data_IF_217615232959
#
_entry.id   IF_217615232959
#
_cell.length_a   1.000
_cell.length_b   1.000
_cell.length_c   1.000
_cell.angle_alpha   90.00
_cell.angle_beta   90.00
_cell.angle_gamma   90.00
#
_symmetry.space_group_name_H-M   'P 1'
#
loop_
_entity.id
_entity.type
_entity.pdbx_description
1 polymer ?
#
# COMPACT_ATOMS: atom_id res chain seq x y z
N UNK A 1 12.69 21.27 -21.02
CA UNK A 1 12.76 19.92 -20.19
C UNK A 1 11.55 19.26 -20.22
N UNK A 2 10.11 19.31 -20.58
CA UNK A 2 9.29 18.77 -21.08
C UNK A 2 9.04 17.42 -21.95
N UNK A 3 9.24 18.10 -22.51
CA UNK A 3 9.36 16.82 -24.36
C UNK A 3 10.38 15.64 -23.87
N UNK A 4 11.57 15.96 -23.23
CA UNK A 4 12.53 14.82 -22.84
C UNK A 4 11.79 13.95 -21.60
N UNK A 5 11.03 14.13 -20.84
CA UNK A 5 10.41 13.78 -19.76
C UNK A 5 9.44 12.95 -20.34
N UNK A 6 8.29 13.90 -21.20
CA UNK A 6 6.87 12.52 -21.72
C UNK A 6 7.72 11.84 -22.54
N UNK A 7 8.92 11.87 -23.43
CA UNK A 7 9.43 10.81 -23.87
C UNK A 7 10.00 9.81 -23.05
N UNK A 8 10.93 10.04 -21.75
CA UNK A 8 11.30 8.88 -21.21
C UNK A 8 9.67 8.68 -20.84
N UNK A 9 8.97 8.99 -20.16
CA UNK A 9 7.65 8.08 -20.04
C UNK A 9 7.02 7.22 -20.94
N UNK A 10 6.83 7.65 -22.24
CA UNK A 10 6.28 7.14 -23.49
C UNK A 10 7.44 5.77 -23.82
N UNK A 11 8.36 5.93 -23.41
CA UNK A 11 9.58 4.69 -23.89
C UNK A 11 9.70 4.03 -22.69
N UNK A 12 9.47 4.51 -21.27
CA UNK A 12 8.98 3.34 -20.55
C UNK A 12 7.83 2.64 -20.46
N UNK A 13 6.77 3.05 -20.84
CA UNK A 13 5.34 2.29 -21.03
C UNK A 13 5.21 1.34 -21.73
N UNK A 14 5.68 2.22 -23.64
CA UNK A 14 5.66 1.12 -24.62
C UNK A 14 5.90 -0.50 -24.37
N UNK A 15 7.81 -0.58 -23.67
CA UNK A 15 7.38 -2.03 -23.46
C UNK A 15 6.79 -2.52 -22.43
N UNK A 16 6.37 -1.76 -21.05
CA UNK A 16 5.77 -2.32 -20.00
C UNK A 16 3.91 -2.78 -19.95
N UNK A 17 3.29 -1.87 -21.42
CA UNK A 17 2.27 -2.57 -21.69
C UNK A 17 2.12 -3.35 -22.64
N UNK A 18 2.96 -3.50 -23.99
CA UNK A 18 2.52 -4.03 -24.83
C UNK A 18 3.53 -5.24 -25.02
N UNK A 19 4.78 -5.09 -24.19
CA UNK A 19 5.63 -6.36 -24.31
C UNK A 19 5.05 -7.59 -23.59
N UNK A 20 5.34 -9.02 -24.38
CA UNK A 20 5.30 -10.00 -23.71
C UNK A 20 5.75 -10.53 -22.05
N UNK A 21 7.19 -9.38 -21.95
CA UNK A 21 7.82 -10.37 -20.46
C UNK A 21 7.19 -8.95 -19.24
N UNK A 22 7.23 -10.61 -18.41
CA UNK A 22 6.56 -9.29 -16.85
C UNK A 22 7.01 -8.43 -16.41
N UNK A 23 6.43 -7.17 -15.86
CA UNK A 23 7.21 -6.39 -14.90
C UNK A 23 6.60 -5.85 -14.01
N UNK A 24 7.41 -5.28 -12.76
CA UNK A 24 6.50 -5.09 -11.43
C UNK A 24 5.27 -4.40 -11.39
N UNK A 25 4.38 -3.90 -12.89
CA UNK A 25 3.52 -4.02 -12.76
C UNK A 25 2.04 -5.06 -12.32
N UNK A 26 2.78 -6.29 -13.17
CA UNK A 26 2.15 -7.69 -12.92
C UNK A 26 2.05 -7.85 -11.24
N UNK A 27 3.08 -7.96 -10.28
CA UNK A 27 2.97 -7.68 -9.23
C UNK A 27 1.93 -6.99 -8.19
N UNK A 28 1.46 -5.72 -8.78
CA UNK A 28 0.55 -4.87 -8.20
C UNK A 28 -0.91 -4.85 -8.76
N UNK A 29 -0.67 -5.46 -10.28
CA UNK A 29 -2.66 -5.92 -10.11
C UNK A 29 -2.69 -7.03 -9.92
N UNK A 30 -2.93 -7.37 -8.56
CA UNK A 30 -4.00 -8.88 -8.44
C UNK A 30 -5.40 -8.54 -8.80
N UNK A 31 -5.77 -9.69 -8.06
CA UNK A 31 -7.42 -9.61 -8.13
C UNK A 31 -7.69 -9.42 -6.11
N UNK A 32 -8.14 -7.69 -5.93
CA UNK A 32 -8.68 -7.43 -5.05
C UNK A 32 -9.95 -8.16 -4.89
N UNK A 33 -9.54 -8.41 -3.43
CA UNK A 33 -10.47 -9.24 -2.78
C UNK A 33 -10.31 -9.07 -0.92
N UNK A 34 -11.85 -9.17 -0.43
CA UNK A 34 -11.90 -9.18 0.94
C UNK A 34 -12.01 -11.27 1.35
N UNK A 35 -10.71 -10.95 2.20
CA UNK A 35 -10.37 -12.34 2.92
C UNK A 35 -11.68 -12.86 4.00
N UNK A 36 -12.68 -13.20 3.58
CA UNK A 36 -13.37 -13.86 4.18
C UNK A 36 -13.10 -15.16 5.71
N UNK A 37 -11.90 -15.37 5.78
CA UNK A 37 -11.25 -16.27 6.47
C UNK A 37 -10.88 -15.07 7.73
N UNK A 38 -10.93 -13.90 7.76
CA UNK A 38 -10.11 -12.82 8.51
C UNK A 38 -10.98 -13.27 9.94
N UNK A 39 -10.66 -12.88 10.84
CA UNK A 39 -11.38 -13.00 11.89
C UNK A 39 -12.12 -11.72 12.65
N UNK A 40 -11.43 -10.64 11.66
CA UNK A 40 -11.89 -8.86 12.45
C UNK A 40 -11.64 -8.03 13.35
N UNK A 41 -11.87 -9.52 14.57
CA UNK A 41 -11.55 -8.34 15.91
C UNK A 41 -10.49 -9.13 16.96
N UNK A 42 -9.53 -9.86 16.17
CA UNK A 42 -8.37 -10.64 16.77
C UNK A 42 -7.75 -10.50 15.70
N UNK A 43 -6.19 -10.73 15.77
CA UNK A 43 -4.54 -11.39 14.75
C UNK A 43 -5.42 -12.08 14.10
N UNK A 44 -5.13 -12.59 13.02
CA UNK A 44 -5.47 -13.88 12.25
C UNK A 44 -5.02 -13.71 10.77
N UNK A 45 -5.23 -14.66 9.73
CA UNK A 45 -5.09 -14.10 8.76
C UNK A 45 -5.43 -12.85 7.95
N UNK A 46 -4.64 -12.64 7.06
CA UNK A 46 -4.62 -11.06 7.01
C UNK A 46 -5.42 -9.96 5.96
N UNK A 47 -6.40 -9.27 5.96
CA UNK A 47 -7.82 -8.77 5.66
C UNK A 47 -8.24 -9.03 4.17
N UNK A 48 -6.98 -9.49 3.01
CA UNK A 48 -7.22 -9.23 1.73
C UNK A 48 -5.71 -10.66 1.15
N UNK A 49 -6.61 -11.58 0.87
CA UNK A 49 -5.79 -13.02 0.15
C UNK A 49 -4.52 -12.68 -0.37
N UNK A 50 -4.18 -12.09 -1.03
CA UNK A 50 -2.91 -11.64 -1.82
C UNK A 50 -2.33 -13.24 -2.57
N UNK A 51 -3.24 -14.09 -3.13
CA UNK A 51 -3.30 -15.20 -3.71
C UNK A 51 -2.15 -15.28 -4.61
N UNK A 52 -1.93 -14.40 -5.99
CA UNK A 52 -0.82 -13.98 -6.76
C UNK A 52 0.01 -13.13 -6.59
N UNK A 53 0.17 -12.64 -4.96
CA UNK A 53 1.47 -12.20 -4.95
C UNK A 53 2.33 -13.25 -3.81
N UNK A 54 1.42 -14.19 -3.28
CA UNK A 54 1.99 -15.37 -2.77
C UNK A 54 2.63 -16.54 -3.57
N UNK A 55 1.86 -16.37 -5.31
CA UNK A 55 2.31 -16.91 -6.17
C UNK A 55 3.06 -16.15 -7.40
N UNK A 56 4.42 -15.57 -6.60
CA UNK A 56 4.82 -14.55 -7.27
C UNK A 56 6.04 -15.33 -8.38
N UNK A 57 5.91 -15.08 -9.43
CA UNK A 57 6.31 -15.69 -10.36
C UNK A 57 7.70 -14.99 -11.05
N UNK A 58 8.20 -13.82 -10.41
CA UNK A 58 9.48 -12.80 -10.58
C UNK A 58 10.61 -13.70 -9.94
N UNK A 59 11.38 -12.75 -10.09
CA UNK A 59 12.63 -12.69 -9.62
C UNK A 59 12.58 -13.09 -8.02
N UNK A 60 13.86 -13.69 -7.31
CA UNK A 60 14.19 -13.94 -6.08
C UNK A 60 15.59 -13.86 -5.72
N UNK A 61 16.08 -13.29 -4.32
CA UNK A 61 16.98 -13.56 -4.15
C UNK A 61 17.71 -14.82 -3.93
N UNK A 62 18.86 -15.17 -2.93
CA UNK A 62 19.36 -16.33 -2.76
C UNK A 62 18.55 -17.40 -1.31
N UNK A 63 17.43 -15.97 -0.89
CA UNK A 63 16.90 -16.53 0.75
C UNK A 63 15.21 -16.31 0.36
N UNK A 64 15.11 -16.41 -0.78
CA UNK A 64 13.54 -16.77 -1.06
C UNK A 64 12.87 -15.10 -1.23
N UNK A 65 13.32 -14.34 -0.97
CA UNK A 65 12.75 -12.70 -0.87
C UNK A 65 12.36 -12.09 -2.40
N UNK A 66 11.70 -11.84 -2.89
CA UNK A 66 10.97 -11.25 -4.07
C UNK A 66 11.63 -9.82 -4.48
N UNK A 67 12.23 -10.29 -5.49
CA UNK A 67 13.07 -8.96 -6.36
C UNK A 67 11.60 -8.67 -7.61
N UNK A 68 11.46 -7.14 -7.67
CA UNK A 68 10.48 -6.38 -8.47
C UNK A 68 11.55 -5.98 -9.81
N UNK A 69 11.42 -6.11 -10.95
CA UNK A 69 12.16 -5.76 -12.28
C UNK A 69 10.91 -4.11 -12.72
N UNK A 70 12.23 -3.34 -12.40
CA UNK A 70 11.31 -1.96 -12.70
C UNK A 70 11.91 -1.19 -14.51
N UNK A 71 12.96 -2.23 -14.81
CA UNK A 71 13.15 -2.25 -16.06
C UNK A 71 14.34 -0.49 -16.20
N UNK A 72 15.00 -1.14 -17.45
CA UNK A 72 15.97 -0.08 -17.65
C UNK A 72 16.86 0.26 -16.63
N UNK A 73 17.37 1.30 -16.21
CA UNK A 73 18.58 1.98 -15.25
C UNK A 73 18.35 1.35 -14.04
N UNK A 74 16.81 1.50 -13.29
CA UNK A 74 16.83 0.81 -12.35
C UNK A 74 16.76 -0.72 -12.20
N UNK A 75 16.56 -1.67 -12.98
CA UNK A 75 16.79 -3.17 -13.04
C UNK A 75 15.64 -3.54 -11.78
N UNK A 76 16.19 -4.47 -11.39
CA UNK A 76 15.44 -5.42 -10.39
C UNK A 76 16.14 -4.84 -8.97
N UNK A 77 15.08 -4.46 -8.21
CA UNK A 77 15.12 -3.67 -6.81
C UNK A 77 14.23 -4.49 -5.82
N UNK A 78 14.90 -4.73 -4.39
CA UNK A 78 13.92 -4.82 -3.88
C UNK A 78 12.86 -3.74 -3.17
N UNK A 79 11.74 -4.02 -2.97
CA UNK A 79 10.86 -3.49 -2.75
C UNK A 79 9.83 -3.99 -1.17
N UNK A 80 10.22 -3.40 -0.20
CA UNK A 80 9.79 -3.42 1.31
C UNK A 80 7.89 -3.37 1.35
N UNK A 81 7.56 -3.09 0.15
CA UNK A 81 5.46 -3.26 -0.16
C UNK A 81 5.73 -4.82 -0.54
N UNK A 82 6.60 -4.75 -1.40
CA UNK A 82 5.65 -5.78 -2.02
C UNK A 82 6.22 -7.58 -1.33
N UNK A 83 7.64 -7.10 -0.86
CA UNK A 83 7.72 -7.78 0.42
C UNK A 83 6.86 -8.45 1.26
N UNK A 84 6.76 -7.43 1.95
CA UNK A 84 5.31 -7.12 2.85
C UNK A 84 4.25 -7.77 2.60
N UNK A 85 3.91 -7.79 1.20
CA UNK A 85 2.59 -8.12 0.70
C UNK A 85 2.44 -9.46 0.24
N UNK A 86 3.89 -10.19 -0.45
CA UNK A 86 3.83 -11.79 -0.60
C UNK A 86 4.03 -12.07 0.56
N UNK A 87 4.69 -11.79 1.65
CA UNK A 87 4.56 -12.64 2.95
C UNK A 87 3.79 -12.45 3.54
N UNK A 88 3.07 -11.64 3.54
CA UNK A 88 0.83 -11.60 4.08
C UNK A 88 0.27 -12.57 3.53
N UNK A 89 0.49 -12.89 1.71
CA UNK A 89 0.04 -13.71 1.23
C UNK A 89 0.48 -14.85 1.30
N UNK A 90 1.76 -15.25 2.33
CA UNK A 90 2.10 -16.80 2.21
C UNK A 90 1.91 -17.29 3.24
N UNK A 91 1.71 -16.04 4.32
CA UNK A 91 0.77 -16.16 5.63
C UNK A 91 -0.52 -16.51 5.76
N UNK A 92 -1.32 -15.95 4.61
CA UNK A 92 -2.79 -16.51 5.03
C UNK A 92 -3.07 -17.94 4.09
N UNK A 93 -1.90 -18.31 2.96
CA UNK A 93 -1.86 -19.47 2.48
C UNK A 93 -1.14 -20.71 3.22
N UNK A 94 -0.66 -19.76 4.76
CA UNK A 94 0.22 -21.23 5.35
C UNK A 94 -1.00 -21.61 6.03
N UNK A 95 -1.39 -20.49 6.98
CA UNK A 95 -2.51 -20.88 7.98
C UNK A 95 -3.98 -22.06 7.22
N UNK A 96 -4.00 -21.70 6.00
CA UNK A 96 -5.43 -22.45 5.63
C UNK A 96 -4.49 -24.47 4.91
N UNK A 97 -3.10 -23.97 4.26
CA UNK A 97 -2.81 -25.41 4.24
C UNK A 97 -1.29 -25.98 5.14
N UNK A 98 -0.90 -25.38 5.90
CA UNK A 98 0.59 -25.55 6.94
C UNK A 98 1.22 -26.13 6.60
N UNK A 99 1.09 -25.52 5.00
CA UNK A 99 2.71 -26.12 3.60
C UNK A 99 4.15 -25.24 4.47
N UNK A 100 4.84 -26.35 4.67
CA UNK A 100 6.35 -25.82 4.74
C UNK A 100 7.08 -24.73 4.06
N UNK A 101 6.50 -25.20 3.04
CA UNK A 101 6.94 -23.95 1.60
C UNK A 101 6.64 -22.84 1.78
N UNK A 102 5.37 -22.84 2.55
CA UNK A 102 4.69 -21.49 2.68
C UNK A 102 5.07 -20.61 3.61
N UNK A 103 5.62 -21.79 4.76
CA UNK A 103 6.22 -21.08 5.66
C UNK A 103 7.22 -20.34 5.52
N UNK A 104 7.91 -21.02 4.78
CA UNK A 104 9.66 -20.45 4.53
C UNK A 104 9.70 -19.52 3.85
N UNK A 105 8.63 -19.02 2.84
CA UNK A 105 8.20 -17.70 1.94
C UNK A 105 8.07 -16.69 3.50
N UNK A 106 6.94 -16.81 3.70
CA UNK A 106 6.56 -15.85 4.69
C UNK A 106 7.46 -15.31 5.90
N UNK A 107 8.47 -16.40 6.09
CA UNK A 107 9.40 -16.50 7.08
C UNK A 107 10.36 -15.72 6.41
N UNK A 108 10.98 -15.93 5.33
CA UNK A 108 12.38 -15.66 5.23
C UNK A 108 12.06 -13.60 4.15
N UNK A 109 10.63 -13.55 3.89
CA UNK A 109 9.92 -12.32 3.98
C UNK A 109 10.04 -11.14 5.46
N UNK A 110 9.52 -11.49 6.15
CA UNK A 110 9.74 -11.31 7.75
C UNK A 110 10.97 -11.22 8.70
N UNK A 111 11.89 -11.97 8.33
CA UNK A 111 13.44 -11.86 8.61
C UNK A 111 14.03 -10.95 7.64
N UNK A 112 13.75 -10.60 6.50
CA UNK A 112 14.13 -9.82 5.65
C UNK A 112 13.58 -8.34 6.34
N UNK A 113 12.57 -8.24 6.57
CA UNK A 113 12.20 -7.17 6.57
C UNK A 113 12.69 -6.61 8.39
N UNK A 114 12.74 -7.24 9.07
CA UNK A 114 13.71 -7.16 10.24
C UNK A 114 14.93 -6.97 9.99
N UNK A 115 16.20 -7.10 9.12
CA UNK A 115 17.28 -7.38 8.88
C UNK A 115 16.98 -5.75 7.72
N UNK A 116 16.46 -5.05 7.36
CA UNK A 116 16.33 -4.21 6.32
C UNK A 116 15.46 -2.96 6.62
N UNK A 117 15.33 -3.06 8.28
CA UNK A 117 14.70 -1.88 8.81
C UNK A 117 15.80 -0.77 9.15
N UNK A 118 15.72 -0.05 8.90
CA UNK A 118 16.74 1.38 8.47
C UNK A 118 16.75 2.76 9.60
N UNK A 119 17.40 3.13 9.98
CA UNK A 119 17.28 4.52 10.65
C UNK A 119 17.59 5.27 9.36
N UNK A 120 16.30 6.73 8.95
CA UNK A 120 16.35 7.48 8.29
C UNK A 120 16.60 8.86 9.15
N UNK A 121 17.36 10.05 8.39
CA UNK A 121 17.90 11.23 8.88
C UNK A 121 17.32 11.90 9.84
N UNK A 122 16.30 11.32 10.47
CA UNK A 122 15.92 11.78 11.80
C UNK A 122 15.98 10.83 12.79
N UNK A 123 16.75 9.98 12.41
CA UNK A 123 16.76 8.58 13.39
C UNK A 123 15.69 7.43 13.50
N UNK A 124 14.67 7.76 13.07
CA UNK A 124 13.38 6.80 13.10
C UNK A 124 13.53 5.86 11.97
N UNK A 125 13.03 4.30 12.54
CA UNK A 125 13.51 3.00 12.05
C UNK A 125 11.92 3.09 10.90
N UNK A 126 12.65 2.82 9.77
CA UNK A 126 11.82 2.94 8.31
C UNK A 126 12.38 1.80 7.17
N UNK A 127 11.74 1.34 6.53
CA UNK A 127 11.91 0.81 5.21
C UNK A 127 12.30 1.36 4.36
N UNK A 128 13.54 1.37 3.79
CA UNK A 128 14.25 2.51 2.66
C UNK A 128 14.06 1.89 1.14
N UNK A 129 13.56 2.20 0.14
CA UNK A 129 14.07 2.03 -1.38
C UNK A 129 14.90 2.91 -1.92
N UNK A 130 15.89 1.80 -2.54
CA UNK A 130 17.49 2.20 -2.39
C UNK A 130 17.17 2.36 -4.08
N UNK A 131 16.50 3.47 -4.65
CA UNK A 131 16.46 3.51 -5.96
C UNK A 131 15.66 4.70 -6.29
N UNK A 132 15.81 5.78 -7.25
CA UNK A 132 15.13 6.95 -7.64
C UNK A 132 13.34 6.20 -8.08
N UNK A 133 12.64 6.87 -7.41
CA UNK A 133 11.53 6.71 -8.08
C UNK A 133 10.12 8.09 -9.14
N UNK A 134 10.43 8.13 -9.87
CA UNK A 134 9.48 9.41 -11.16
C UNK A 134 8.16 8.67 -10.72
N UNK A 135 7.65 9.78 -9.58
CA UNK A 135 6.42 9.96 -9.30
C UNK A 135 5.91 11.67 -9.33
N UNK A 136 4.69 12.27 -9.09
CA UNK A 136 4.81 13.85 -9.54
C UNK A 136 6.12 14.85 -9.21
N UNK A 137 6.79 14.39 -8.36
CA UNK A 137 8.18 14.83 -8.19
C UNK A 137 9.03 13.77 -7.92
N UNK A 138 10.33 13.40 -8.16
CA UNK A 138 11.20 12.87 -8.47
C UNK A 138 11.68 12.00 -6.57
N UNK A 139 11.22 10.98 -5.96
CA UNK A 139 11.60 10.31 -5.17
C UNK A 139 12.92 9.78 -5.24
N UNK A 140 14.07 10.44 -4.51
CA UNK A 140 15.84 10.43 -4.49
C UNK A 140 16.02 9.43 -3.60
N UNK A 141 16.54 8.49 -4.10
CA UNK A 141 16.77 7.38 -3.13
C UNK A 141 17.79 7.66 -1.90
N UNK A 142 17.70 7.54 -0.75
CA UNK A 142 16.93 6.84 -0.08
C UNK A 142 15.49 7.19 -0.19
N UNK A 143 14.40 6.52 0.10
CA UNK A 143 13.20 7.17 0.01
C UNK A 143 12.34 6.07 1.00
N UNK A 144 11.47 6.52 1.60
CA UNK A 144 10.49 5.74 2.85
C UNK A 144 9.48 5.91 2.31
N UNK A 145 7.90 4.78 2.93
CA UNK A 145 6.98 5.08 3.03
C UNK A 145 5.92 4.77 3.97
N UNK A 146 4.89 4.95 4.19
CA UNK A 146 4.07 4.86 5.59
C UNK A 146 3.07 3.83 4.90
N UNK A 147 2.90 3.63 3.67
CA UNK A 147 2.68 2.32 3.04
C UNK A 147 3.51 0.84 3.82
N UNK A 148 4.73 1.27 3.01
CA UNK A 148 5.79 0.23 3.41
C UNK A 148 5.68 -0.15 5.11
N UNK A 149 5.65 0.98 6.11
CA UNK A 149 5.58 0.68 7.55
C UNK A 149 4.20 -0.30 7.87
N UNK A 150 3.07 0.15 7.38
CA UNK A 150 1.79 -0.25 7.91
C UNK A 150 2.01 -1.96 7.37
N UNK A 151 2.47 -2.14 6.04
CA UNK A 151 2.55 -3.55 5.93
C UNK A 151 3.65 -4.32 6.36
N UNK A 152 4.71 -4.35 6.50
CA UNK A 152 5.69 -4.69 7.13
C UNK A 152 5.39 -5.04 8.63
N UNK A 153 4.38 -3.85 9.49
CA UNK A 153 3.83 -4.08 10.50
C UNK A 153 3.04 -5.21 10.82
N UNK A 154 1.91 -5.10 9.82
CA UNK A 154 0.66 -6.24 9.34
C UNK A 154 1.95 -7.75 9.78
N UNK A 155 2.85 -7.94 8.70
CA UNK A 155 3.60 -8.81 8.57
C UNK A 155 4.10 -9.50 9.91
N UNK A 156 5.26 -8.60 10.22
CA UNK A 156 5.59 -8.86 11.52
C UNK A 156 5.42 -9.06 12.61
N UNK A 157 3.96 -8.26 12.91
CA UNK A 157 3.50 -9.11 13.85
C UNK A 157 3.14 -10.47 13.97
N UNK A 158 2.64 -10.37 12.98
CA UNK A 158 1.75 -12.09 12.45
C UNK A 158 3.06 -13.53 12.76
N UNK A 159 4.13 -12.76 12.49
CA UNK A 159 5.60 -13.64 12.12
C UNK A 159 5.73 -13.90 13.71
N UNK A 160 5.47 -12.76 14.72
CA UNK A 160 5.69 -12.84 16.28
C UNK A 160 4.58 -13.73 16.68
N UNK A 161 3.58 -13.51 16.37
CA UNK A 161 2.53 -14.39 17.21
C UNK A 161 2.23 -16.04 16.72
N UNK A 162 3.06 -16.49 15.27
CA UNK A 162 3.44 -17.70 15.04
C UNK A 162 4.61 -18.51 15.61
N UNK A 163 5.59 -17.41 15.85
CA UNK A 163 6.80 -18.27 16.05
C UNK A 163 7.24 -18.12 17.22
N UNK A 164 6.63 -16.85 18.59
CA UNK A 164 7.30 -16.20 19.25
C UNK A 164 8.48 -15.30 19.24
N UNK A 165 9.12 -14.95 18.39
CA UNK A 165 10.54 -14.83 18.65
C UNK A 165 10.20 -13.30 18.49
N UNK A 166 10.74 -12.50 19.38
CA UNK A 166 10.92 -11.33 19.83
C UNK A 166 11.16 -10.15 18.86
N UNK A 167 11.95 -11.12 18.04
CA UNK A 167 12.75 -9.92 17.00
C UNK A 167 12.05 -9.45 15.59
N UNK A 168 11.06 -9.96 16.08
CA UNK A 168 9.70 -9.38 14.90
C UNK A 168 8.73 -8.32 15.62
N UNK A 169 8.65 -8.68 16.93
CA UNK A 169 7.48 -7.83 17.58
C UNK A 169 8.53 -6.28 18.07
N UNK A 170 9.71 -6.27 18.45
CA UNK A 170 10.91 -4.92 18.38
C UNK A 170 10.79 -4.65 16.79
N UNK A 171 11.04 -5.36 15.88
CA UNK A 171 10.68 -4.57 14.62
C UNK A 171 9.63 -3.78 14.36
N UNK A 172 8.43 -4.46 14.62
CA UNK A 172 7.27 -3.71 14.53
C UNK A 172 7.02 -2.41 15.05
N UNK A 173 7.67 -2.64 16.67
CA UNK A 173 7.92 -1.51 17.52
C UNK A 173 8.54 -0.31 16.86
N UNK A 174 9.66 -0.42 16.69
CA UNK A 174 10.70 0.24 16.00
C UNK A 174 9.77 1.21 14.83
N UNK A 175 9.37 0.34 13.93
CA UNK A 175 9.05 1.00 12.43
C UNK A 175 7.40 1.57 12.91
N UNK A 176 6.65 1.23 13.68
CA UNK A 176 5.33 1.96 14.33
C UNK A 176 5.97 3.45 14.87
N UNK A 177 6.62 3.40 15.49
CA UNK A 177 6.97 5.42 15.72
C UNK A 177 7.27 6.13 14.85
N UNK A 178 7.59 6.06 13.55
CA UNK A 178 7.68 6.68 12.26
C UNK A 178 6.26 6.92 11.58
N UNK A 179 4.65 6.56 13.04
CA UNK A 179 3.52 6.67 12.44
C UNK A 179 3.15 7.95 14.26
N UNK A 180 4.30 8.27 14.81
CA UNK A 180 3.97 9.26 15.86
C UNK A 180 4.89 10.34 15.49
N UNK A 181 5.07 10.35 14.23
CA UNK A 181 6.19 11.92 14.01
C UNK A 181 5.87 12.33 12.64
N UNK A 182 5.71 13.42 12.42
CA UNK A 182 5.42 14.21 11.15
C UNK A 182 6.10 14.27 9.97
N UNK A 183 6.05 14.18 8.98
CA UNK A 183 6.69 14.14 7.46
C UNK A 183 8.14 15.07 7.26
N UNK A 184 8.18 15.86 8.13
CA UNK A 184 8.34 17.22 8.45
C UNK A 184 9.80 17.03 9.47
N UNK A 185 9.75 15.73 10.08
CA UNK A 185 10.52 15.50 11.14
C UNK A 185 11.13 13.93 11.04
N UNK A 186 10.77 13.36 9.59
CA UNK A 186 10.96 12.12 8.84
C UNK A 186 10.21 11.15 9.74
N UNK A 187 8.83 11.37 9.72
CA UNK A 187 7.68 10.41 10.01
C UNK A 187 7.27 10.03 8.73
N UNK A 188 6.59 9.64 9.01
CA UNK A 188 4.99 9.22 8.08
C UNK A 188 3.46 10.01 8.27
N UNK A 189 3.61 10.99 8.96
CA UNK A 189 1.93 11.53 9.01
C UNK A 189 2.19 12.73 8.88
N UNK A 190 1.52 13.16 7.57
CA UNK A 190 0.86 14.76 7.09
C UNK A 190 0.00 15.31 8.03
N UNK A 191 -0.08 16.00 8.64
CA UNK A 191 -1.35 16.73 9.57
C UNK A 191 -1.65 17.51 8.69
N UNK A 192 -3.07 17.80 8.35
CA UNK A 192 -3.45 18.73 7.61
C UNK A 192 -4.57 20.01 8.31
N UNK A 193 -4.62 21.14 7.61
CA UNK A 193 -5.17 22.36 8.87
C UNK A 193 -6.31 22.27 9.15
N UNK A 194 -7.22 21.12 8.86
CA UNK A 194 -8.14 20.66 9.77
C UNK A 194 -7.71 19.87 11.01
N UNK A 195 -6.58 19.90 11.17
CA UNK A 195 -6.00 18.14 12.41
C UNK A 195 -6.23 17.18 11.74
N UNK A 196 -6.51 16.75 10.66
CA UNK A 196 -6.55 15.42 10.37
C UNK A 196 -5.13 14.85 10.20
N UNK A 197 -5.06 13.12 10.53
CA UNK A 197 -3.83 12.86 9.83
C UNK A 197 -4.06 11.69 8.80
N UNK A 198 -2.81 12.29 7.64
CA UNK A 198 -2.76 11.42 6.82
C UNK A 198 -1.29 11.05 6.36
N UNK A 199 -1.46 9.19 6.62
CA UNK A 199 0.15 8.18 6.55
C UNK A 199 0.28 8.47 5.39
N UNK A 200 0.89 9.21 4.75
CA UNK A 200 1.52 9.12 3.24
C UNK A 200 2.64 8.00 2.78
N UNK A 201 2.03 7.56 1.84
CA UNK A 201 2.66 6.39 0.78
C UNK A 201 3.65 7.06 0.43
N UNK A 202 3.80 8.36 -0.65
CA UNK A 202 5.13 9.01 -0.97
C UNK A 202 5.04 10.28 -0.60
N UNK A 203 5.85 10.39 0.26
CA UNK A 203 6.64 11.79 1.18
C UNK A 203 6.46 12.85 0.11
N UNK A 204 5.83 13.54 -0.60
CA UNK A 204 5.62 14.95 -1.56
C UNK A 204 5.68 16.03 -0.88
N UNK A 205 5.90 16.86 -1.76
CA UNK A 205 5.62 18.43 -1.10
C UNK A 205 4.89 18.85 -2.46
N UNK A 206 3.31 19.73 -2.80
CA UNK A 206 2.58 19.28 -1.24
C UNK A 206 2.50 18.14 -1.32
N UNK A 207 1.68 17.28 -0.34
CA UNK A 207 1.55 15.83 -0.61
C UNK A 207 0.33 15.64 -1.15
N UNK A 208 0.11 14.48 -1.93
CA UNK A 208 -0.88 13.98 -2.44
C UNK A 208 -1.95 13.23 -1.89
N UNK A 209 -1.96 12.48 -0.70
CA UNK A 209 -2.49 11.53 0.16
C UNK A 209 -3.61 10.51 -0.98
N UNK A 210 -2.39 9.65 -0.88
CA UNK A 210 -2.63 8.35 -1.90
C UNK A 210 -3.63 7.27 -1.61
N UNK A 211 -4.84 7.29 -1.76
CA UNK A 211 -6.20 6.94 -0.99
C UNK A 211 -5.52 5.00 -0.69
N UNK A 212 -5.26 4.41 -1.52
CA UNK A 212 -4.79 3.32 -1.10
C UNK A 212 -3.56 3.00 -0.03
N UNK A 213 -2.90 3.68 -0.33
CA UNK A 213 -1.81 3.68 0.60
C UNK A 213 -1.68 3.90 2.13
N UNK A 214 -2.52 5.04 2.30
CA UNK A 214 -3.23 5.43 3.55
C UNK A 214 -4.21 4.35 4.33
N UNK A 215 -5.00 3.60 3.59
CA UNK A 215 -5.77 2.34 4.13
C UNK A 215 -4.82 1.60 4.59
N UNK A 216 -4.11 0.96 3.94
CA UNK A 216 -3.26 -0.27 4.12
C UNK A 216 -2.02 -0.06 5.16
N UNK A 217 -1.98 1.75 5.34
CA UNK A 217 -1.08 1.86 6.36
C UNK A 217 -1.31 1.98 7.51
N UNK A 218 -3.02 2.46 7.93
CA UNK A 218 -3.78 2.25 9.20
C UNK A 218 -4.22 0.86 9.45
N UNK A 219 -3.78 0.01 8.31
CA UNK A 219 -4.52 -1.53 8.71
C UNK A 219 -3.22 -1.90 9.78
N UNK A 220 -1.85 -1.40 9.06
CA UNK A 220 -1.14 -2.06 9.96
C UNK A 220 -1.00 -1.31 11.38
N UNK A 221 -1.29 -0.25 11.77
CA UNK A 221 -0.98 0.73 13.02
C UNK A 221 -2.63 -0.64 13.68
N UNK A 222 -3.37 -0.87 13.06
CA UNK A 222 -4.61 -1.38 13.61
C UNK A 222 -3.77 -3.27 14.03
N UNK A 223 -3.57 -3.96 13.21
CA UNK A 223 -2.97 -4.72 13.52
C UNK A 223 -1.88 -5.12 14.50
N UNK A 224 -1.16 -3.94 14.86
CA UNK A 224 -0.01 -3.75 15.81
C UNK A 224 -1.01 -3.94 17.58
N UNK A 225 -1.77 -2.72 17.29
CA UNK A 225 -2.59 -2.76 18.49
C UNK A 225 -3.52 -4.28 18.74
N UNK A 226 -4.22 -4.95 17.85
CA UNK A 226 -4.63 -6.38 18.20
C UNK A 226 -3.63 -7.07 18.50
N UNK A 227 -2.57 -7.05 18.46
CA UNK A 227 -1.02 -8.23 18.39
C UNK A 227 -0.82 -7.95 19.94
N UNK A 228 -0.61 -6.31 20.40
CA UNK A 228 0.24 -5.75 21.89
C UNK A 228 -0.89 -5.30 22.48
N UNK A 229 -2.08 -4.91 22.58
CA UNK A 229 -3.24 -4.14 22.88
C UNK A 229 -2.36 -2.88 23.22
N UNK A 230 -1.40 -2.11 22.45
CA UNK A 230 -1.09 -0.79 22.96
C UNK A 230 -2.27 0.14 22.47
N UNK A 231 -2.31 1.14 23.35
CA UNK A 231 -3.84 2.03 23.13
C UNK A 231 -3.30 2.90 22.28
N UNK A 232 -1.78 3.29 22.06
CA UNK A 232 -1.24 4.52 21.14
C UNK A 232 -1.85 4.08 19.93
N UNK A 233 -1.39 3.03 19.54
CA UNK A 233 -1.57 2.06 17.98
C UNK A 233 -3.36 2.30 17.76
N UNK A 234 -4.06 2.16 19.02
CA UNK A 234 -5.53 2.21 18.63
C UNK A 234 -5.88 3.63 18.56
N UNK A 235 -5.17 4.24 19.10
CA UNK A 235 -5.85 6.06 18.86
C UNK A 235 -5.33 6.59 17.45
N UNK A 236 -4.04 5.76 17.30
CA UNK A 236 -3.98 6.38 15.80
C UNK A 236 -4.77 5.86 14.45
N UNK A 237 -4.81 4.31 14.91
CA UNK A 237 -5.95 4.09 13.95
C UNK A 237 -6.95 4.79 13.88
N UNK A 238 -7.96 4.88 15.01
CA UNK A 238 -9.43 5.36 15.14
C UNK A 238 -9.02 6.66 15.29
N UNK A 239 -8.33 7.71 14.64
CA UNK A 239 -7.93 9.04 14.55
C UNK A 239 -7.49 9.13 12.61
N UNK A 240 -6.55 7.87 12.16
CA UNK A 240 -6.93 7.55 11.04
C UNK A 240 -8.75 7.23 10.00
N UNK A 241 -8.86 6.65 10.87
CA UNK A 241 -10.28 6.45 10.58
C UNK A 241 -11.54 7.41 10.45
N UNK A 242 -11.16 8.30 11.43
CA UNK A 242 -12.16 9.74 11.35
C UNK A 242 -12.05 10.49 10.73
N UNK A 243 -10.57 10.77 10.07
CA UNK A 243 -9.80 11.55 8.84
C UNK A 243 -10.59 11.15 7.78
N UNK A 244 -10.16 9.68 7.70
CA UNK A 244 -10.87 9.19 5.59
C UNK A 244 -12.47 9.17 6.11
N UNK A 245 -12.87 8.80 7.11
CA UNK A 245 -14.44 8.74 7.34
C UNK A 245 -15.11 10.44 6.57
N UNK A 246 -14.13 11.40 7.42
CA UNK A 246 -14.53 13.29 7.10
C UNK A 246 -13.67 13.27 5.88
N UNK A 247 -13.22 12.69 5.23
CA UNK A 247 -12.55 13.33 3.84
C UNK A 247 -12.61 12.15 2.45
N UNK A 248 -13.44 11.35 2.53
CA UNK A 248 -13.63 10.19 1.74
C UNK A 248 -14.09 10.91 0.65
N UNK A 249 -15.33 11.89 0.90
CA UNK A 249 -16.18 12.76 -0.22
C UNK A 249 -15.55 13.28 -1.19
N UNK A 250 -13.91 13.75 -0.90
CA UNK A 250 -13.19 14.35 -1.66
C UNK A 250 -12.53 13.17 -2.69
N UNK A 251 -12.58 12.03 -2.58
CA UNK A 251 -11.92 11.22 -3.55
C UNK A 251 -13.14 9.97 -4.05
N UNK A 252 -14.48 11.22 -4.39
CA UNK A 252 -15.27 10.54 -5.37
C UNK A 252 -15.81 11.49 -6.37
N UNK A 253 -15.63 11.40 -7.43
CA UNK A 253 -16.10 11.67 -8.88
C UNK A 253 -16.97 12.03 -9.13
N UNK A 254 -18.02 11.25 -8.48
CA UNK A 254 -19.58 10.91 -9.04
C UNK A 254 -19.79 10.05 -9.80
N UNK A 255 -18.97 9.92 -10.54
CA UNK A 255 -18.67 8.51 -11.32
C UNK A 255 -17.89 7.63 -11.21
N UNK A 256 -16.78 7.68 -10.30
CA UNK A 256 -15.29 7.11 -10.61
C UNK A 256 -14.76 7.34 -9.29
N UNK A 257 -14.29 6.92 -8.82
CA UNK A 257 -13.07 7.26 -7.77
C UNK A 257 -11.68 7.51 -8.38
N UNK A 258 -11.23 8.98 -7.13
CA UNK A 258 -9.41 9.38 -7.37
C UNK A 258 -8.69 8.34 -7.19
N UNK A 259 -7.71 8.09 -7.45
CA UNK A 259 -6.06 7.76 -6.60
C UNK A 259 -5.52 8.38 -5.68
N UNK A 260 -5.60 9.85 -5.85
CA UNK A 260 -4.79 10.53 -5.18
C UNK A 260 -5.85 12.33 -5.19
N UNK A 261 -5.42 13.15 -4.24
CA UNK A 261 -5.41 14.39 -4.27
C UNK A 261 -4.58 15.12 -4.94
N UNK A 262 -4.58 14.39 -6.40
CA UNK A 262 -3.04 15.04 -6.64
C UNK A 262 -2.40 16.61 -7.34
N UNK A 263 -4.25 17.56 -6.61
CA UNK A 263 -3.91 19.17 -6.79
C UNK A 263 -3.40 19.84 -8.18
N UNK A 264 -3.86 18.67 -9.29
CA UNK A 264 -4.11 19.44 -10.41
C UNK A 264 -5.65 19.35 -11.31
N UNK A 265 -5.34 20.22 -11.94
CA UNK A 265 -6.60 21.16 -12.43
C UNK A 265 -7.63 19.91 -12.89
N UNK A 266 -6.89 19.06 -13.36
CA UNK A 266 -7.63 17.66 -13.85
C UNK A 266 -7.59 16.79 -12.99
N UNK A 267 -8.78 16.15 -11.92
CA UNK A 267 -8.12 14.92 -11.09
C UNK A 267 -7.69 14.09 -11.54
N UNK A 268 -6.93 13.08 -11.12
CA UNK A 268 -6.01 12.19 -11.27
C UNK A 268 -7.18 10.88 -10.67
N UNK A 269 -7.88 10.43 -11.61
CA UNK A 269 -8.90 8.75 -11.58
C UNK A 269 -8.14 7.96 -11.09
N UNK A 270 -8.73 6.81 -10.87
CA UNK A 270 -8.13 5.37 -10.26
C UNK A 270 -8.13 4.99 -11.71
N UNK A 271 -7.66 3.19 -11.58
CA UNK A 271 -7.34 3.03 -12.53
C UNK A 271 -8.58 1.67 -12.33
N UNK A 272 -8.68 1.20 -13.32
CA UNK A 272 -10.12 0.03 -13.23
C UNK A 272 -9.28 -1.02 -12.09
N UNK A 273 -8.11 -1.42 -12.05
CA UNK A 273 -7.52 -2.51 -11.07
C UNK A 273 -7.86 -1.08 -9.16
N UNK A 274 -7.28 -0.18 -9.66
CA UNK A 274 -7.29 0.98 -8.22
C UNK A 274 -8.38 1.08 -7.44
N UNK A 275 -9.52 1.21 -8.73
CA UNK A 275 -11.18 1.44 -8.19
C UNK A 275 -11.36 0.48 -7.74
N UNK A 276 -11.31 -1.12 -8.17
CA UNK A 276 -11.97 -2.27 -7.84
C UNK A 276 -11.45 -2.50 -6.29
N UNK A 277 -9.85 -2.08 -5.60
CA UNK A 277 -8.82 -1.97 -4.61
C UNK A 277 -9.62 -1.15 -3.71
N UNK A 278 -9.98 -0.12 -4.07
CA UNK A 278 -10.47 1.32 -3.11
C UNK A 278 -12.16 0.48 -2.69
N UNK A 279 -13.16 0.01 -3.40
CA UNK A 279 -14.41 -0.58 -3.07
C UNK A 279 -13.91 -1.90 -2.15
N UNK A 280 -13.43 -2.64 -2.24
CA UNK A 280 -12.26 -4.08 -1.16
C UNK A 280 -11.88 -3.58 0.30
N UNK A 281 -11.19 -1.96 0.21
CA UNK A 281 -10.78 -1.47 1.35
C UNK A 281 -11.37 -0.50 2.11
N UNK A 282 -12.78 -0.25 1.55
CA UNK A 282 -13.58 0.04 1.95
C UNK A 282 -14.88 -0.88 2.90
N UNK A 283 -14.62 -1.82 2.34
CA UNK A 283 -15.72 -3.35 3.00
C UNK A 283 -14.76 -3.72 4.06
N UNK A 284 -13.64 -3.78 4.09
CA UNK A 284 -12.64 -4.25 5.24
C UNK A 284 -12.86 -3.05 6.08
N UNK A 285 -12.50 -1.97 5.79
CA UNK A 285 -12.79 -0.81 6.84
C UNK A 285 -13.97 -0.62 7.38
N UNK A 286 -15.05 -1.11 6.83
CA UNK A 286 -16.82 -1.01 7.76
C UNK A 286 -16.40 -2.11 8.24
N UNK A 287 -15.80 -3.57 8.25
CA UNK A 287 -15.89 -4.88 9.10
C UNK A 287 -15.08 -4.66 10.13
N UNK A 288 -13.79 -3.52 10.37
CA UNK A 288 -12.92 -3.50 11.37
C UNK A 288 -13.84 -2.18 12.04
N UNK A 289 -14.35 -1.60 11.33
CA UNK A 289 -14.95 0.03 12.30
C UNK A 289 -16.43 -0.03 13.00
N UNK A 290 -17.53 -0.75 12.12
CA UNK A 290 -18.43 -0.69 11.87
C UNK A 290 -19.31 1.13 11.29
N UNK A 291 -18.40 1.42 10.78
CA UNK A 291 -18.66 3.49 10.35
C UNK A 291 -19.00 2.93 8.66
N UNK A 292 -20.53 3.42 8.82
CA UNK A 292 -21.29 2.68 7.52
C UNK A 292 -21.34 4.03 6.35
N UNK A 293 -19.94 5.44 7.07
CA UNK A 293 -19.77 6.21 5.56
C UNK A 293 -18.87 4.94 4.75
N UNK A 294 -18.07 3.91 5.36
CA UNK A 294 -17.05 3.11 4.28
C UNK A 294 -18.16 1.93 3.57
N UNK A 295 -19.19 1.26 3.84
CA UNK A 295 -20.34 0.87 3.61
C UNK A 295 -21.07 1.52 2.33
N UNK A 296 -21.58 2.74 2.75
CA UNK A 296 -22.28 3.44 1.64
C UNK A 296 -21.11 4.06 0.05
N UNK A 297 -19.86 4.18 0.59
CA UNK A 297 -18.94 4.39 -0.39
C UNK A 297 -18.56 3.51 -1.06
N UNK A 298 -18.24 2.08 -0.44
CA UNK A 298 -18.24 0.90 -1.32
C UNK A 298 -19.18 0.40 -2.11
N UNK A 299 -20.43 0.68 -1.56
CA UNK A 299 -21.33 0.29 -2.53
C UNK A 299 -21.63 1.21 -3.66
N UNK A 300 -21.76 2.62 -3.49
CA UNK A 300 -21.44 3.66 -4.53
C UNK A 300 -20.47 3.29 -5.39
N UNK A 301 -19.54 2.89 -5.32
CA UNK A 301 -18.19 3.23 -5.88
C UNK A 301 -18.71 1.67 -6.89
N UNK A 302 -18.94 0.51 -6.46
CA UNK A 302 -19.00 -0.27 -7.26
C UNK A 302 -20.53 -0.13 -7.77
N UNK A 303 -21.22 0.38 -7.74
CA UNK A 303 -22.26 0.76 -8.90
C UNK A 303 -21.61 1.73 -9.94
N UNK A 304 -20.71 2.24 -9.16
CA UNK A 304 -19.90 3.16 -10.92
C UNK A 304 -19.38 1.94 -11.26
N UNK A 305 -18.37 0.93 -11.05
CA UNK A 305 -17.88 -0.02 -11.84
C UNK A 305 -18.48 -1.41 -12.59
N UNK A 306 -20.12 -1.02 -12.14
CA UNK A 306 -21.06 -1.90 -12.86
C UNK A 306 -21.42 -1.13 -13.97
N UNK A 307 -21.26 0.31 -13.88
CA UNK A 307 -22.15 0.72 -14.70
C UNK A 307 -21.12 0.95 -16.29
N UNK A 308 -21.46 0.71 -17.27
CA UNK A 308 -20.52 0.55 -18.76
C UNK A 308 -20.75 1.90 -18.72
N UNK A 309 -21.37 2.88 -19.10
CA UNK A 309 -21.41 4.73 -19.15
C UNK A 309 -20.07 5.21 -18.32
N UNK A 310 -20.05 5.03 -16.76
CA UNK A 310 -19.29 5.48 -15.93
C UNK A 310 -17.84 4.83 -16.59
N UNK A 311 -17.60 3.40 -16.62
CA UNK A 311 -16.65 2.75 -17.11
C UNK A 311 -15.61 3.51 -18.55
N UNK A 312 -16.53 3.35 -19.27
CA UNK A 312 -16.02 4.41 -20.57
C UNK A 312 -15.85 5.69 -20.33
N UNK A 313 -16.79 6.40 -19.03
CA UNK A 313 -16.49 7.87 -19.16
C UNK A 313 -15.05 7.54 -17.75
N UNK A 314 -15.18 7.52 -17.45
CA UNK A 314 -13.48 7.07 -16.31
C UNK A 314 -11.97 6.67 -17.13
N UNK A 315 -12.47 6.00 -18.55
CA UNK A 315 -11.36 5.13 -19.29
C UNK A 315 -10.97 6.35 -20.31
N UNK A 316 -12.24 7.35 -20.94
CA UNK A 316 -11.61 8.52 -21.64
C UNK A 316 -11.16 9.72 -20.83
N UNK A 317 -11.95 10.46 -19.41
CA UNK A 317 -11.51 11.11 -19.09
C UNK A 317 -9.68 10.80 -18.27
N UNK A 318 -9.36 9.36 -18.06
CA UNK A 318 -8.15 9.16 -18.02
C UNK A 318 -7.16 8.71 -19.11
N UNK A 319 -7.40 8.83 -20.28
CA UNK A 319 -6.98 9.31 -21.80
C UNK A 319 -6.33 10.33 -21.94
N UNK A 320 -7.61 11.71 -21.35
CA UNK A 320 -7.02 12.76 -21.86
C UNK A 320 -6.02 13.38 -20.45
N UNK A 321 -6.43 12.85 -19.05
CA UNK A 321 -5.46 12.81 -18.38
C UNK A 321 -3.85 12.75 -18.57
N UNK A 322 -3.66 11.17 -19.13
CA UNK A 322 -2.31 11.01 -19.95
C UNK A 322 -2.12 11.93 -20.90
N UNK A 323 -2.87 12.20 -21.97
CA UNK A 323 -2.62 13.34 -22.47
C UNK A 323 -1.81 14.87 -22.12
N UNK A 324 -2.80 15.07 -21.61
CA UNK A 324 -2.21 16.73 -20.54
C UNK A 324 -0.86 16.36 -19.74
N UNK A 325 -0.92 15.46 -18.88
CA UNK A 325 0.09 15.38 -18.03
C UNK A 325 1.13 14.75 -17.86
N UNK A 326 1.44 13.34 -19.36
CA UNK A 326 2.07 12.89 -19.66
C UNK A 326 2.99 13.09 -21.22
#
# INVERSE_FOLDING_TARGET
MAIVQRFNYYRRLFPAYLGRQKSQLTFWHDVPEVNERCPWTTLGEYYMPFTAKADYAGAYDSAGVPLLDYRGRIGRQYNPIAIAQYGLGNYNAYCRTQSAEREEKWRAAADWLVKNLERNHAGLWVWQHHFDWEYRTTLRAPWYSGLAQGQGISLLVRAHRQTGEDKYREAAERALMAFFAKVEIGGVVFQDRAGNDWFEEYIVAPPTHILNGFIWASWGVYDYFLATGDRRAQRLFDRAVQTLAQNLHQFDAGFWSLYEQSGTWMKMLASPFYHSLHIVQLEVLYRLTGHEVFKRFAIRWHGYRKSRSRRTAALSYKIVFKLCYY
#
